data_IF_643979782417
#
_entry.id   IF_643979782417
#
_cell.length_a   1.000
_cell.length_b   1.000
_cell.length_c   1.000
_cell.angle_alpha   90.00
_cell.angle_beta   90.00
_cell.angle_gamma   90.00
#
_symmetry.space_group_name_H-M   'P 1'
#
loop_
_entity.id
_entity.type
_entity.pdbx_description
1 polymer ?
#
# COMPACT_ATOMS: atom_id res chain seq x y z
N UNK A 1 -30.75 -44.88 48.46
CA UNK A 1 -30.61 -43.39 48.78
C UNK A 1 -28.87 -42.53 48.03
N UNK A 2 -28.47 -42.27 46.91
CA UNK A 2 -27.81 -41.30 47.04
C UNK A 2 -25.68 -41.84 46.59
N UNK A 3 -25.23 -41.86 45.28
CA UNK A 3 -25.50 -40.66 44.32
C UNK A 3 -24.44 -40.89 43.55
N UNK A 4 -24.77 -40.96 42.33
CA UNK A 4 -23.30 -40.79 41.20
C UNK A 4 -22.40 -39.53 41.48
N UNK A 5 -20.96 -40.39 40.87
CA UNK A 5 -20.68 -39.18 40.70
C UNK A 5 -19.04 -39.72 39.49
N UNK A 6 -19.66 -39.67 38.26
CA UNK A 6 -17.96 -39.46 37.10
C UNK A 6 -17.03 -38.98 37.76
N UNK A 7 -16.09 -39.34 37.18
CA UNK A 7 -14.60 -38.63 37.40
C UNK A 7 -13.75 -38.92 35.42
N UNK A 8 -14.02 -37.89 34.72
CA UNK A 8 -13.80 -38.14 33.35
C UNK A 8 -12.16 -37.42 33.62
N UNK A 9 -11.08 -38.50 32.80
CA UNK A 9 -9.61 -37.46 33.23
C UNK A 9 -9.44 -37.20 31.65
N UNK A 10 -9.37 -36.04 31.62
CA UNK A 10 -9.30 -35.23 30.43
C UNK A 10 -7.93 -34.73 30.46
N UNK A 11 -7.62 -35.45 29.14
CA UNK A 11 -5.43 -35.28 29.40
C UNK A 11 -5.64 -33.95 28.04
N UNK A 12 -5.49 -32.90 28.72
CA UNK A 12 -5.48 -31.54 27.99
C UNK A 12 -3.55 -31.39 27.29
N UNK A 13 -3.73 -31.66 26.58
CA UNK A 13 -2.44 -31.46 25.76
C UNK A 13 -2.37 -30.08 25.33
N UNK A 14 -1.55 -28.92 26.04
CA UNK A 14 -1.36 -27.60 25.81
C UNK A 14 0.03 -27.94 24.45
N UNK A 15 -0.88 -27.91 23.50
CA UNK A 15 0.26 -27.74 21.98
C UNK A 15 0.66 -26.37 21.66
N UNK A 16 1.87 -25.80 22.61
CA UNK A 16 2.09 -24.41 22.13
C UNK A 16 2.52 -24.21 21.02
N UNK A 17 1.83 -24.00 20.09
CA UNK A 17 2.62 -23.16 19.16
C UNK A 17 3.27 -22.19 19.02
N UNK A 18 4.26 -22.38 18.45
CA UNK A 18 5.58 -21.59 18.53
C UNK A 18 5.39 -20.73 17.95
N UNK A 19 4.85 -18.92 18.57
CA UNK A 19 4.97 -17.74 17.34
C UNK A 19 5.99 -17.72 16.94
N UNK A 20 6.44 -17.58 15.87
CA UNK A 20 7.68 -17.50 14.99
C UNK A 20 8.64 -16.31 15.71
N UNK A 21 9.42 -16.13 16.61
CA UNK A 21 9.90 -14.95 16.91
C UNK A 21 11.31 -14.73 16.07
N UNK A 22 10.77 -13.68 14.79
CA UNK A 22 11.69 -12.74 14.32
C UNK A 22 12.08 -11.14 14.87
N UNK A 23 12.14 -11.22 16.13
CA UNK A 23 11.94 -10.22 17.01
C UNK A 23 13.70 -9.07 16.54
N UNK A 24 13.51 -8.95 14.91
CA UNK A 24 14.69 -8.26 14.82
C UNK A 24 14.63 -6.56 15.93
N UNK A 25 16.09 -6.66 16.78
CA UNK A 25 16.14 -5.26 17.41
C UNK A 25 15.57 -4.07 17.14
N UNK A 26 14.66 -3.73 16.38
CA UNK A 26 13.52 -2.29 16.07
C UNK A 26 14.01 -1.55 17.78
N UNK A 27 13.95 -0.65 17.84
CA UNK A 27 14.19 0.29 19.27
C UNK A 27 12.62 0.63 19.91
N UNK A 28 11.67 -0.67 19.60
CA UNK A 28 10.57 -0.70 20.14
C UNK A 28 10.59 -1.28 21.45
N UNK A 29 9.79 -0.05 22.64
CA UNK A 29 9.98 -0.20 24.14
C UNK A 29 8.88 -0.98 24.14
N UNK A 30 8.80 -1.94 24.65
CA UNK A 30 7.31 -2.63 25.23
C UNK A 30 6.28 -1.72 25.83
N UNK A 31 6.69 -0.60 26.23
CA UNK A 31 5.38 0.61 27.10
C UNK A 31 5.32 1.15 25.95
N UNK A 32 5.20 1.37 24.49
CA UNK A 32 4.81 2.31 23.24
C UNK A 32 3.24 1.86 23.12
N UNK A 33 2.49 0.40 23.69
CA UNK A 33 1.61 0.15 23.17
C UNK A 33 1.22 -1.34 22.80
N UNK A 34 0.26 -2.09 22.64
CA UNK A 34 0.17 -3.32 21.75
C UNK A 34 -0.15 -2.71 20.05
N UNK A 35 0.85 -3.02 19.93
CA UNK A 35 1.08 -3.62 17.89
C UNK A 35 0.04 -4.50 18.11
N UNK A 36 -1.14 -4.18 17.41
CA UNK A 36 -2.54 -4.72 17.63
C UNK A 36 -3.08 -4.66 16.21
N UNK A 37 -4.01 -5.77 16.00
CA UNK A 37 -4.92 -5.93 14.87
C UNK A 37 -5.78 -4.67 15.33
N UNK A 38 -7.07 -4.25 14.35
CA UNK A 38 -7.80 -3.04 14.37
C UNK A 38 -9.11 -3.98 14.69
N UNK A 39 -9.31 -4.19 16.16
CA UNK A 39 -10.72 -4.79 15.95
C UNK A 39 -12.06 -3.97 15.96
N UNK A 40 -13.07 -4.72 14.73
CA UNK A 40 -13.83 -4.37 14.11
C UNK A 40 -14.84 -2.49 14.67
N UNK A 41 -13.40 -1.94 13.85
CA UNK A 41 -13.75 -0.78 14.00
C UNK A 41 -13.73 0.48 15.14
N UNK A 42 -12.43 0.35 15.82
CA UNK A 42 -11.39 1.21 16.39
C UNK A 42 -11.23 2.16 15.94
N UNK A 43 -10.64 1.93 14.16
CA UNK A 43 -9.74 3.22 13.63
C UNK A 43 -11.10 2.60 12.36
N UNK A 44 -11.10 3.91 11.37
CA UNK A 44 -12.06 3.30 10.29
C UNK A 44 -10.55 3.82 8.96
N UNK A 45 -10.33 3.12 8.46
CA UNK A 45 -9.22 3.08 7.44
C UNK A 45 -9.96 4.01 6.00
N UNK A 46 -11.01 3.88 6.04
CA UNK A 46 -11.41 4.98 4.57
C UNK A 46 -11.60 6.17 5.01
N UNK A 47 -11.80 6.61 6.60
CA UNK A 47 -11.47 8.25 7.11
C UNK A 47 -10.60 9.04 6.69
N UNK A 48 -10.71 9.76 5.88
CA UNK A 48 -9.33 10.84 5.65
C UNK A 48 -9.13 11.90 7.21
N UNK A 49 -8.76 11.76 7.86
CA UNK A 49 -8.25 12.60 8.98
C UNK A 49 -7.83 14.17 7.99
N UNK A 50 -8.33 15.17 9.29
CA UNK A 50 -7.80 16.44 8.96
C UNK A 50 -6.43 16.55 9.80
N UNK A 51 -5.54 16.89 8.60
CA UNK A 51 -3.84 17.44 9.00
C UNK A 51 -4.08 18.60 9.76
N UNK A 52 -3.44 18.46 11.10
CA UNK A 52 -3.46 19.76 12.39
C UNK A 52 -2.22 19.79 12.73
N UNK A 53 -1.86 21.24 13.39
CA UNK A 53 -0.58 21.85 14.32
C UNK A 53 -0.41 20.70 15.42
N UNK A 54 0.93 20.75 15.86
CA UNK A 54 1.07 20.43 16.72
C UNK A 54 0.74 21.02 18.15
N UNK A 55 0.18 22.58 17.82
CA UNK A 55 -0.37 23.57 19.06
C UNK A 55 -1.81 23.19 19.46
N UNK A 56 -2.35 22.35 18.68
CA UNK A 56 -3.62 21.75 18.46
C UNK A 56 -4.11 20.55 19.18
N UNK A 57 -2.84 19.74 19.02
CA UNK A 57 -3.25 18.46 19.79
C UNK A 57 -3.42 18.98 21.31
N UNK A 58 -4.03 17.77 21.82
CA UNK A 58 -4.30 18.19 23.45
C UNK A 58 -2.80 17.65 24.41
N UNK A 59 -3.15 18.51 25.54
CA UNK A 59 -1.47 18.86 26.18
C UNK A 59 -1.13 17.60 26.73
N UNK A 60 -2.00 17.08 26.78
CA UNK A 60 -1.93 15.10 27.51
C UNK A 60 -1.11 14.31 26.56
N UNK A 61 -1.12 14.46 25.26
CA UNK A 61 -0.77 13.69 23.96
C UNK A 61 0.85 14.41 23.80
N UNK A 62 0.78 15.79 23.78
CA UNK A 62 2.11 16.16 24.04
C UNK A 62 2.91 15.64 25.32
N UNK A 63 2.28 16.07 26.55
CA UNK A 63 3.21 15.51 27.61
C UNK A 63 3.43 14.02 27.77
N UNK A 64 2.80 13.10 26.93
CA UNK A 64 3.30 11.57 26.80
C UNK A 64 3.99 11.76 25.78
N UNK A 65 4.22 12.04 24.46
CA UNK A 65 5.06 12.06 23.39
C UNK A 65 6.90 12.72 24.26
N UNK A 66 6.92 14.08 24.79
CA UNK A 66 7.87 14.38 25.26
C UNK A 66 8.23 13.68 26.26
N UNK A 67 7.46 12.93 27.40
CA UNK A 67 7.72 12.10 28.64
C UNK A 67 8.69 11.30 28.05
N UNK A 68 7.90 10.64 27.00
CA UNK A 68 8.54 8.81 26.35
C UNK A 68 9.63 8.99 25.19
N UNK A 69 9.55 10.19 24.28
CA UNK A 69 10.62 10.17 22.81
C UNK A 69 11.25 11.08 23.13
N UNK A 70 12.45 11.92 24.16
CA UNK A 70 12.70 13.36 24.13
C UNK A 70 13.30 13.78 23.37
N UNK A 71 12.94 14.17 22.10
CA UNK A 71 13.65 15.28 20.78
C UNK A 71 13.10 14.26 19.69
N UNK A 72 11.70 13.60 19.39
CA UNK A 72 11.12 13.23 18.62
C UNK A 72 10.67 14.49 17.88
N UNK A 73 10.42 14.53 16.69
CA UNK A 73 9.78 15.14 15.57
C UNK A 73 8.60 14.72 15.16
N UNK A 74 7.56 15.97 14.90
CA UNK A 74 6.06 15.21 13.97
C UNK A 74 6.17 14.87 12.93
N UNK A 75 5.65 14.32 12.45
CA UNK A 75 5.72 13.75 10.42
C UNK A 75 4.81 14.41 10.06
N UNK A 76 3.33 13.54 10.84
CA UNK A 76 1.90 13.71 10.64
C UNK A 76 1.25 14.12 11.77
N UNK A 77 0.10 14.64 11.93
CA UNK A 77 -0.56 14.83 12.71
C UNK A 77 -2.38 15.13 12.42
N UNK A 78 -3.38 14.12 12.54
CA UNK A 78 -4.62 14.02 12.37
C UNK A 78 -5.43 14.10 13.60
N UNK A 79 -7.06 14.90 12.74
CA UNK A 79 -8.01 14.44 13.89
C UNK A 79 -9.11 13.97 12.87
N UNK A 80 -9.28 13.24 13.55
CA UNK A 80 -10.51 12.10 12.56
C UNK A 80 -11.64 12.56 14.12
N UNK A 81 -12.66 12.89 12.99
CA UNK A 81 -14.55 13.32 14.06
C UNK A 81 -15.19 12.14 13.55
N UNK A 82 -14.93 10.58 14.05
CA UNK A 82 -16.23 9.53 13.22
C UNK A 82 -17.58 9.56 14.69
N UNK A 83 -18.38 9.86 14.14
CA UNK A 83 -19.38 9.89 14.70
C UNK A 83 -20.00 10.55 16.31
N UNK A 84 -19.12 11.62 16.16
CA UNK A 84 -18.96 13.10 16.79
C UNK A 84 -18.01 12.54 18.05
N UNK A 85 -16.52 11.43 17.79
CA UNK A 85 -15.91 11.30 18.53
C UNK A 85 -14.51 11.91 18.04
N UNK A 86 -13.95 12.47 18.68
CA UNK A 86 -12.61 13.00 18.67
C UNK A 86 -11.28 11.71 18.44
N UNK A 87 -10.70 11.28 17.76
CA UNK A 87 -9.61 10.69 17.70
C UNK A 87 -8.45 11.24 17.29
N UNK A 88 -6.89 11.10 17.51
CA UNK A 88 -5.96 11.69 17.11
C UNK A 88 -5.05 10.45 16.31
N UNK A 89 -4.53 10.74 15.16
CA UNK A 89 -3.65 9.95 14.59
C UNK A 89 -2.14 10.65 14.47
N UNK A 90 -1.07 9.96 15.02
CA UNK A 90 0.17 10.75 15.08
C UNK A 90 1.11 9.78 14.43
N UNK A 91 2.60 10.20 13.45
CA UNK A 91 3.56 10.08 13.16
C UNK A 91 4.53 11.22 13.62
N UNK A 92 5.51 10.36 14.61
CA UNK A 92 6.55 10.69 14.92
C UNK A 92 7.77 9.93 14.08
N UNK A 93 9.15 11.09 14.25
CA UNK A 93 10.38 10.83 14.01
C UNK A 93 11.18 10.30 15.25
N UNK A 94 11.58 9.15 15.59
CA UNK A 94 12.37 8.99 16.88
C UNK A 94 14.09 8.61 16.83
N UNK A 95 14.90 9.12 16.80
CA UNK A 95 16.14 8.40 16.78
C UNK A 95 16.09 7.26 15.86
N UNK A 96 15.51 8.29 14.71
CA UNK A 96 16.11 7.85 13.03
C UNK A 96 14.62 7.16 13.05
N UNK A 97 14.13 6.30 13.69
CA UNK A 97 12.82 5.64 13.43
C UNK A 97 11.91 6.06 13.13
N UNK A 98 10.49 5.55 12.41
CA UNK A 98 9.42 6.40 12.44
C UNK A 98 7.95 5.39 13.30
N UNK A 99 7.35 6.26 14.57
CA UNK A 99 6.37 5.37 15.04
C UNK A 99 5.59 6.03 15.11
N UNK A 100 4.18 5.43 15.01
CA UNK A 100 3.04 5.61 14.63
C UNK A 100 2.08 5.41 15.59
N UNK A 101 1.01 6.73 16.51
CA UNK A 101 0.11 6.18 17.03
C UNK A 101 -1.22 6.42 16.90
N UNK A 102 -2.24 6.12 18.08
CA UNK A 102 -3.70 6.77 17.72
C UNK A 102 -4.34 6.78 19.27
N UNK A 103 -4.76 8.24 19.50
CA UNK A 103 -4.55 8.69 20.92
C UNK A 103 -6.71 9.01 21.06
N UNK A 104 -7.33 8.68 21.92
CA UNK A 104 -8.53 9.20 22.05
C UNK A 104 -8.21 10.53 22.57
N UNK A 105 -9.62 11.69 22.56
CA UNK A 105 -9.44 13.13 22.94
C UNK A 105 -8.64 13.23 24.04
N UNK A 106 -9.26 12.28 24.97
CA UNK A 106 -8.26 12.53 26.23
C UNK A 106 -6.98 12.08 27.04
N UNK A 107 -6.21 12.24 25.32
CA UNK A 107 -4.64 11.84 25.48
C UNK A 107 -4.45 10.35 25.94
N UNK A 108 -6.11 9.09 25.76
CA UNK A 108 -5.28 8.09 25.97
C UNK A 108 -5.21 7.20 25.21
N UNK A 109 -3.85 6.63 24.89
CA UNK A 109 -3.14 6.39 24.31
C UNK A 109 -4.29 4.69 23.73
N UNK A 110 -4.38 4.24 22.50
CA UNK A 110 -5.09 3.09 22.10
C UNK A 110 -4.12 2.26 21.50
N UNK A 111 -3.33 2.70 20.70
CA UNK A 111 -2.47 2.09 19.75
C UNK A 111 -1.06 2.57 19.61
N UNK A 112 0.15 2.12 19.60
CA UNK A 112 1.56 2.17 18.60
C UNK A 112 1.81 1.19 18.27
N UNK A 113 2.82 1.41 17.13
CA UNK A 113 3.45 0.85 16.33
C UNK A 113 4.65 1.33 15.64
N UNK A 114 5.80 0.45 14.76
CA UNK A 114 6.55 1.27 13.42
C UNK A 114 5.99 1.44 12.79
N UNK A 115 6.01 3.02 11.85
CA UNK A 115 5.70 2.70 10.66
C UNK A 115 6.17 1.14 9.71
N UNK A 116 5.36 0.63 8.81
CA UNK A 116 5.86 -0.38 8.15
C UNK A 116 5.14 -0.56 6.98
N UNK A 117 5.42 -0.85 5.48
CA UNK A 117 4.86 -1.37 4.74
C UNK A 117 3.54 -1.94 4.59
N UNK A 118 2.70 -2.08 3.93
CA UNK A 118 1.42 -2.90 3.48
C UNK A 118 2.51 -4.33 3.43
N UNK A 119 1.81 -5.70 3.28
CA UNK A 119 2.46 -6.99 3.18
C UNK A 119 1.03 -7.78 2.53
N UNK A 120 1.76 -7.86 1.23
CA UNK A 120 0.94 -9.36 0.27
C UNK A 120 0.45 -9.88 1.36
N UNK A 121 -0.93 -10.77 1.05
CA UNK A 121 -1.66 -11.95 1.92
C UNK A 121 -2.41 -12.79 0.70
N UNK A 122 -1.90 -13.94 0.34
CA UNK A 122 -2.43 -14.72 -0.24
C UNK A 122 -4.21 -15.39 -0.19
N UNK A 123 -5.22 -14.66 -1.38
CA UNK A 123 -6.05 -14.55 -0.83
C UNK A 123 -6.69 -16.02 -0.69
N UNK A 124 -6.16 -17.06 -0.23
CA UNK A 124 -7.10 -18.42 0.16
C UNK A 124 -6.41 -18.63 1.25
N UNK A 125 -5.77 -17.31 2.08
CA UNK A 125 -5.11 -17.61 3.43
C UNK A 125 -6.38 -16.71 3.93
N UNK A 126 -7.25 -16.09 3.26
CA UNK A 126 -8.13 -14.48 4.11
C UNK A 126 -9.29 -15.45 4.76
N UNK A 127 -9.49 -14.80 5.59
CA UNK A 127 -10.79 -15.08 6.74
C UNK A 127 -11.77 -15.78 6.29
N UNK A 128 -12.40 -16.90 6.34
CA UNK A 128 -13.57 -17.28 5.72
C UNK A 128 -14.81 -16.26 5.47
N UNK A 129 -15.06 -15.16 6.67
CA UNK A 129 -16.25 -14.05 6.80
C UNK A 129 -15.29 -13.21 5.89
N UNK A 130 -14.16 -12.97 5.31
CA UNK A 130 -14.23 -11.71 4.39
C UNK A 130 -14.54 -12.80 3.12
N UNK A 131 -14.18 -13.76 2.55
CA UNK A 131 -14.63 -14.70 1.59
C UNK A 131 -16.22 -14.69 1.12
N UNK A 132 -16.74 -14.88 2.41
CA UNK A 132 -18.63 -14.83 2.27
C UNK A 132 -18.90 -13.30 2.56
N UNK A 133 -18.15 -12.44 2.77
CA UNK A 133 -18.80 -10.90 2.49
C UNK A 133 -18.58 -10.48 1.07
N UNK A 134 -17.44 -10.99 0.71
CA UNK A 134 -17.04 -10.24 -0.38
C UNK A 134 -18.24 -11.13 -1.80
N UNK A 135 -17.95 -12.49 -1.33
CA UNK A 135 -19.08 -13.20 -2.64
C UNK A 135 -20.82 -12.56 -2.59
N UNK A 136 -21.27 -12.65 -1.18
CA UNK A 136 -22.37 -11.99 -1.00
C UNK A 136 -22.92 -10.73 -1.46
N UNK A 137 -21.96 -9.54 -1.57
CA UNK A 137 -21.93 -8.08 -1.63
C UNK A 137 -21.36 -7.62 -3.24
N UNK A 138 -20.72 -8.55 -4.01
CA UNK A 138 -19.64 -8.58 -4.76
C UNK A 138 -19.52 -9.81 -5.43
N UNK A 139 -20.75 -10.40 -5.76
CA UNK A 139 -20.78 -11.44 -6.41
C UNK A 139 -19.79 -11.96 -8.09
N UNK A 140 -20.14 -10.93 -8.74
CA UNK A 140 -19.50 -10.63 -9.87
C UNK A 140 -18.35 -9.85 -10.56
N UNK A 141 -17.89 -9.34 -9.26
CA UNK A 141 -16.31 -8.76 -9.24
C UNK A 141 -15.31 -9.19 -8.15
N UNK A 142 -14.26 -10.03 -9.08
CA UNK A 142 -13.45 -11.04 -8.34
C UNK A 142 -12.47 -9.78 -7.85
N UNK A 143 -11.74 -10.51 -6.88
CA UNK A 143 -10.33 -10.11 -5.83
C UNK A 143 -9.07 -10.48 -6.63
N UNK A 144 -8.78 -8.83 -6.89
CA UNK A 144 -7.46 -8.78 -7.67
C UNK A 144 -6.24 -8.82 -6.84
N UNK A 145 -6.27 -8.01 -5.48
CA UNK A 145 -5.75 -7.66 -4.44
C UNK A 145 -5.31 -8.63 -2.79
N UNK A 146 -5.06 -8.96 -2.24
CA UNK A 146 -5.58 -8.93 -0.84
C UNK A 146 -3.59 -8.55 0.21
N UNK A 147 -3.71 -7.69 1.29
CA UNK A 147 -2.84 -7.34 1.74
C UNK A 147 -3.03 -6.56 3.15
N UNK A 148 -2.32 -7.46 4.15
CA UNK A 148 -2.05 -6.25 5.62
C UNK A 148 -1.83 -5.41 5.48
N UNK A 149 -2.54 -4.13 5.51
CA UNK A 149 -2.08 -2.86 5.49
C UNK A 149 -1.98 -2.80 7.62
N UNK A 150 -1.25 -1.56 7.10
CA UNK A 150 -0.80 -0.83 8.53
C UNK A 150 -1.05 0.59 8.39
N UNK A 151 -1.81 1.13 9.78
CA UNK A 151 -2.17 2.56 10.18
C UNK A 151 -2.25 2.77 11.58
N UNK A 152 -1.62 3.92 11.87
CA UNK A 152 -1.25 4.27 12.93
C UNK A 152 -1.22 2.78 14.48
N UNK A 153 0.11 2.57 13.84
CA UNK A 153 -0.17 1.15 14.42
C UNK A 153 -0.79 0.18 14.56
N UNK A 154 -2.26 0.03 13.88
CA UNK A 154 -3.09 -1.30 13.71
C UNK A 154 -2.93 -1.62 12.61
N UNK A 155 -2.90 -2.93 12.55
CA UNK A 155 -3.35 -3.83 11.38
C UNK A 155 -4.55 -4.39 11.06
N UNK A 156 -4.72 -4.44 9.90
CA UNK A 156 -5.92 -4.50 9.07
C UNK A 156 -6.29 -5.12 7.40
N UNK A 157 -7.12 -5.95 6.58
CA UNK A 157 -7.04 -6.55 5.62
C UNK A 157 -7.39 -5.76 4.67
N UNK A 158 -6.57 -4.80 3.74
CA UNK A 158 -7.05 -4.10 2.55
C UNK A 158 -7.58 -5.36 1.59
N UNK A 159 -8.64 -5.21 1.05
CA UNK A 159 -8.77 -6.07 -0.15
C UNK A 159 -8.86 -5.47 -1.15
N UNK A 160 -8.26 -5.80 -2.49
CA UNK A 160 -8.99 -4.93 -3.66
C UNK A 160 -9.41 -5.34 -4.87
N UNK A 161 -10.70 -5.04 -5.37
CA UNK A 161 -11.59 -5.79 -5.94
C UNK A 161 -11.24 -5.42 -7.58
N UNK A 162 -11.66 -6.09 -8.85
CA UNK A 162 -11.29 -5.68 -10.46
C UNK A 162 -11.78 -4.64 -10.38
N UNK A 163 -12.90 -3.87 -9.77
CA UNK A 163 -13.25 -2.87 -10.68
C UNK A 163 -13.10 -1.22 -9.73
N UNK A 164 -11.52 -1.64 -9.37
CA UNK A 164 -10.75 -0.59 -8.20
C UNK A 164 -11.82 -0.51 -7.00
N UNK A 165 -12.41 -0.77 -5.99
CA UNK A 165 -13.31 -1.07 -5.00
C UNK A 165 -12.18 -1.72 -4.22
N UNK A 166 -11.80 -0.59 -2.98
CA UNK A 166 -10.55 -1.29 -1.87
C UNK A 166 -12.19 -2.02 -0.37
N UNK A 167 -11.68 -2.87 0.00
CA UNK A 167 -12.53 -3.57 0.70
C UNK A 167 -11.79 -3.77 2.27
N UNK A 168 -12.18 -2.89 3.05
CA UNK A 168 -11.10 -3.18 4.50
C UNK A 168 -11.92 -3.89 5.40
N UNK A 169 -11.08 -5.00 6.36
CA UNK A 169 -11.61 -5.82 7.10
C UNK A 169 -10.71 -5.86 8.48
N UNK A 170 -11.21 -6.31 9.45
CA UNK A 170 -10.10 -6.31 10.93
C UNK A 170 -9.65 -7.94 10.22
N UNK A 171 -8.24 -8.03 10.88
CA UNK A 171 -7.94 -9.37 11.06
C UNK A 171 -8.85 -10.46 12.02
N UNK A 172 -10.39 -10.50 12.13
CA UNK A 172 -11.36 -11.29 12.13
C UNK A 172 -12.04 -11.67 11.24
N UNK A 173 -12.00 -10.73 10.20
CA UNK A 173 -12.80 -10.84 9.16
C UNK A 173 -14.18 -10.21 9.33
N UNK A 174 -13.85 -9.21 9.79
CA UNK A 174 -15.48 -8.02 10.23
C UNK A 174 -15.07 -7.21 8.89
N UNK A 175 -16.10 -6.56 8.48
CA UNK A 175 -16.22 -5.80 7.73
C UNK A 175 -15.64 -4.35 8.33
N UNK A 176 -15.05 -3.51 7.75
CA UNK A 176 -14.55 -2.08 8.46
C UNK A 176 -15.19 -1.08 7.37
N UNK A 177 -15.20 -0.87 6.30
CA UNK A 177 -15.59 0.21 5.62
C UNK A 177 -14.66 -0.60 3.68
N UNK A 178 -15.41 0.65 2.63
CA UNK A 178 -14.90 0.00 1.40
C UNK A 178 -14.81 1.48 0.95
N UNK A 179 -13.44 1.53 0.35
CA UNK A 179 -13.14 3.11 -1.01
C UNK A 179 -13.38 2.42 -1.85
N UNK A 180 -13.81 3.67 -3.06
CA UNK A 180 -12.94 3.33 -4.24
C UNK A 180 -11.84 3.69 -4.74
N UNK A 181 -10.60 3.35 -5.52
CA UNK A 181 -9.93 3.88 -5.54
C UNK A 181 -9.59 4.82 -6.90
N UNK A 182 -9.85 5.88 -6.84
CA UNK A 182 -10.41 6.94 -7.40
C UNK A 182 -10.47 8.34 -6.81
N UNK A 183 -10.85 8.76 -5.70
CA UNK A 183 -10.93 9.67 -4.81
C UNK A 183 -10.27 10.20 -3.95
N UNK A 184 -8.76 9.76 -4.05
CA UNK A 184 -7.55 9.70 -3.45
C UNK A 184 -6.78 11.13 -4.13
N UNK A 185 -7.34 12.16 -4.67
CA UNK A 185 -7.08 13.15 -5.17
C UNK A 185 -7.20 14.25 -3.04
N UNK A 186 -6.79 13.84 -2.15
CA UNK A 186 -6.41 14.45 -1.07
C UNK A 186 -5.14 15.18 -1.46
N UNK A 187 -5.35 16.59 -2.28
CA UNK A 187 -5.06 17.91 -2.68
C UNK A 187 -5.64 18.46 -1.35
N UNK A 188 -4.60 18.72 -0.06
CA UNK A 188 -4.64 19.37 0.82
C UNK A 188 -3.85 20.58 0.68
N UNK A 189 -3.98 21.43 -0.37
CA UNK A 189 -3.79 22.68 -0.83
C UNK A 189 -4.86 23.86 -0.16
N UNK A 190 -5.61 23.61 0.38
CA UNK A 190 -6.20 24.77 1.32
C UNK A 190 -5.37 25.90 2.13
N UNK A 191 -5.07 26.74 1.81
CA UNK A 191 -4.20 27.82 1.70
C UNK A 191 -4.96 28.95 0.71
N UNK A 192 -5.95 29.67 0.77
CA UNK A 192 -6.04 30.64 0.24
C UNK A 192 -7.50 31.33 0.01
N UNK A 193 -7.84 31.67 0.80
CA UNK A 193 -9.26 32.74 0.93
C UNK A 193 -9.41 33.51 -0.35
N UNK A 194 -10.82 33.94 -0.22
CA UNK A 194 -11.02 34.37 -1.38
C UNK A 194 -12.68 34.42 -1.22
N UNK A 195 -13.26 35.40 -1.13
CA UNK A 195 -14.74 35.49 -1.59
C UNK A 195 -15.02 36.12 -2.80
N UNK A 196 -15.71 35.39 -3.25
CA UNK A 196 -16.88 36.17 -4.43
C UNK A 196 -18.11 35.60 -4.79
N UNK A 197 -19.41 36.17 -4.68
CA UNK A 197 -20.78 35.37 -5.23
C UNK A 197 -21.40 35.80 -6.13
N UNK A 198 -22.29 35.24 -6.38
CA UNK A 198 -23.31 35.54 -7.15
C UNK A 198 -23.11 34.30 -8.31
N UNK A 199 -23.54 33.82 -9.12
CA UNK A 199 -25.72 33.78 -9.16
C UNK A 199 -25.83 32.80 -10.55
N UNK A 200 -27.25 32.57 -10.21
CA UNK A 200 -28.36 32.05 -11.25
C UNK A 200 -28.01 31.05 -12.18
N UNK A 201 -29.16 29.97 -11.95
CA UNK A 201 -29.95 29.45 -12.75
C UNK A 201 -29.74 29.44 -14.18
N UNK A 202 -29.85 28.14 -14.79
CA UNK A 202 -31.79 27.62 -15.01
C UNK A 202 -31.59 25.98 -15.88
N UNK A 203 -32.86 25.55 -15.73
CA UNK A 203 -33.55 24.60 -16.60
C UNK A 203 -32.78 23.70 -17.32
N UNK A 204 -33.44 21.86 -17.45
CA UNK A 204 -33.65 21.21 -18.51
C UNK A 204 -33.29 19.92 -18.32
N UNK A 205 -33.98 19.09 -17.30
CA UNK A 205 -33.90 17.86 -17.88
C UNK A 205 -35.12 17.58 -19.05
N UNK A 206 -34.84 16.64 -19.95
CA UNK A 206 -35.38 16.20 -20.76
C UNK A 206 -34.66 15.29 -21.61
N UNK A 207 -34.46 13.97 -21.90
CA UNK A 207 -34.33 13.12 -22.63
C UNK A 207 -34.53 11.50 -22.53
N UNK A 208 -35.55 11.06 -22.49
CA UNK A 208 -35.96 9.43 -23.09
C UNK A 208 -34.66 9.02 -23.67
N UNK A 209 -34.62 7.60 -23.08
CA UNK A 209 -34.10 6.91 -24.64
C UNK A 209 -34.16 5.30 -23.53
N UNK A 210 -35.34 4.64 -23.61
CA UNK A 210 -35.99 3.67 -23.86
C UNK A 210 -35.09 2.10 -24.85
N UNK A 211 -34.54 1.83 -25.13
CA UNK A 211 -34.53 0.50 -25.90
C UNK A 211 -33.70 -0.67 -24.46
N UNK A 212 -34.88 -1.53 -24.50
CA UNK A 212 -34.72 -2.59 -23.94
C UNK A 212 -34.20 -3.59 -25.47
N UNK A 213 -33.19 -4.87 -25.40
CA UNK A 213 -33.45 -5.75 -26.17
C UNK A 213 -31.96 -6.74 -25.43
N UNK A 214 -32.50 -7.96 -25.14
CA UNK A 214 -31.86 -9.10 -24.58
C UNK A 214 -31.06 -9.71 -25.76
N UNK A 215 -29.53 -9.64 -25.44
CA UNK A 215 -29.15 -11.60 -26.23
C UNK A 215 -27.94 -11.56 -25.16
N UNK A 216 -28.15 -13.28 -25.13
CA UNK A 216 -27.57 -14.36 -24.55
C UNK A 216 -26.65 -14.35 -25.06
N UNK A 217 -24.96 -14.24 -24.44
CA UNK A 217 -24.10 -14.43 -25.16
C UNK A 217 -22.51 -14.74 -24.02
N UNK A 218 -23.22 -16.52 -23.79
CA UNK A 218 -21.56 -16.48 -23.04
C UNK A 218 -20.47 -15.80 -23.70
N UNK A 219 -19.59 -15.57 -23.05
CA UNK A 219 -18.02 -16.03 -23.11
C UNK A 219 -17.28 -15.06 -21.62
N UNK A 220 -16.21 -16.26 -21.39
CA UNK A 220 -15.27 -15.87 -20.40
C UNK A 220 -15.19 -15.34 -18.57
N UNK A 221 -15.63 -16.32 -18.21
CA UNK A 221 -15.11 -16.24 -16.85
C UNK A 221 -13.90 -16.21 -16.69
N UNK A 222 -12.76 -14.99 -16.39
CA UNK A 222 -11.59 -14.92 -16.11
C UNK A 222 -11.54 -13.60 -15.39
N UNK A 223 -11.61 -14.44 -14.03
CA UNK A 223 -11.45 -13.78 -12.73
C UNK A 223 -9.38 -13.96 -12.70
N UNK A 224 -9.93 -12.75 -12.14
CA UNK A 224 -8.20 -12.25 -11.69
C UNK A 224 -6.93 -13.85 -11.36
N UNK A 225 -8.13 -14.56 -10.27
CA UNK A 225 -7.43 -15.64 -10.13
C UNK A 225 -6.34 -16.60 -11.08
N UNK A 226 -6.90 -15.84 -12.71
CA UNK A 226 -6.33 -16.69 -14.16
C UNK A 226 -4.97 -15.85 -14.00
N UNK A 227 -4.30 -14.89 -13.91
CA UNK A 227 -3.42 -13.50 -13.67
C UNK A 227 -2.38 -13.90 -12.73
N UNK A 228 -2.66 -14.22 -11.32
CA UNK A 228 -1.54 -14.51 -10.23
C UNK A 228 -1.09 -15.68 -10.57
N UNK A 229 -2.10 -16.64 -11.29
CA UNK A 229 -1.24 -18.25 -11.58
C UNK A 229 -0.72 -18.55 -12.68
N UNK A 230 -0.81 -17.80 -13.70
CA UNK A 230 0.31 -17.15 -14.93
C UNK A 230 1.64 -16.95 -14.06
N UNK A 231 1.53 -15.36 -13.45
CA UNK A 231 2.77 -15.25 -12.68
C UNK A 231 3.45 -16.26 -12.03
N UNK A 232 3.06 -17.12 -10.97
CA UNK A 232 3.28 -18.03 -10.37
C UNK A 232 3.82 -19.50 -11.08
N UNK A 233 3.37 -19.65 -12.25
CA UNK A 233 3.68 -20.46 -13.54
C UNK A 233 5.07 -19.94 -14.06
N UNK A 234 4.53 -18.69 -14.42
CA UNK A 234 5.93 -17.86 -15.21
C UNK A 234 7.83 -18.36 -14.00
N UNK A 235 7.00 -17.83 -12.97
CA UNK A 235 8.21 -18.19 -11.76
C UNK A 235 8.57 -19.17 -11.64
N UNK A 236 7.95 -20.31 -11.40
CA UNK A 236 8.47 -21.77 -11.60
C UNK A 236 9.16 -21.91 -12.37
N UNK A 237 9.10 -21.63 -13.48
CA UNK A 237 9.30 -22.44 -15.01
C UNK A 237 10.71 -21.54 -15.22
N UNK A 238 10.81 -20.55 -15.09
CA UNK A 238 12.26 -19.34 -15.29
C UNK A 238 12.71 -19.21 -13.87
N UNK A 239 12.42 -19.10 -12.78
CA UNK A 239 12.98 -18.52 -11.73
C UNK A 239 13.22 -20.18 -10.24
N UNK A 240 13.60 -21.29 -11.24
CA UNK A 240 13.17 -22.54 -10.30
C UNK A 240 13.86 -22.42 -8.98
N UNK A 241 13.07 -22.44 -7.99
CA UNK A 241 13.84 -22.71 -6.74
C UNK A 241 13.57 -21.47 -5.75
N UNK A 242 13.29 -20.16 -6.39
CA UNK A 242 13.38 -19.04 -6.11
C UNK A 242 11.53 -19.10 -5.25
N UNK A 243 11.03 -18.04 -4.38
CA UNK A 243 10.11 -17.47 -3.88
C UNK A 243 9.81 -15.97 -4.77
N UNK A 244 7.69 -16.01 -4.42
CA UNK A 244 7.92 -14.44 -4.42
C UNK A 244 7.79 -14.13 -2.58
N UNK A 245 8.71 -13.54 -2.75
CA UNK A 245 8.83 -12.17 -1.60
C UNK A 245 7.72 -11.11 -1.61
N UNK A 246 7.27 -10.80 -2.62
CA UNK A 246 6.44 -9.70 -2.53
C UNK A 246 5.81 -9.31 -3.67
N UNK A 247 4.27 -9.20 -4.14
CA UNK A 247 3.77 -8.31 -5.54
C UNK A 247 2.93 -7.30 -5.09
N UNK A 248 3.68 -6.22 -5.66
CA UNK A 248 2.75 -4.82 -5.67
C UNK A 248 2.64 -4.21 -6.99
N UNK A 249 1.71 -2.80 -6.92
CA UNK A 249 0.86 -2.71 -8.45
C UNK A 249 2.30 -1.47 -8.70
N UNK A 250 2.85 -0.98 -9.82
CA UNK A 250 3.56 -0.33 -10.27
C UNK A 250 3.30 0.24 -11.71
N UNK A 251 2.76 1.69 -11.62
CA UNK A 251 1.96 2.00 -12.84
C UNK A 251 3.23 2.84 -13.67
N UNK A 252 3.72 1.75 -15.02
CA UNK A 252 4.72 2.08 -15.72
C UNK A 252 4.73 3.05 -15.89
N UNK A 253 5.44 3.97 -16.10
CA UNK A 253 5.87 5.18 -16.75
C UNK A 253 5.30 5.85 -17.93
N UNK A 254 4.76 6.48 -17.67
CA UNK A 254 3.59 6.55 -19.61
C UNK A 254 2.82 5.47 -20.08
N UNK A 255 2.68 4.10 -19.05
CA UNK A 255 2.03 3.11 -19.23
C UNK A 255 1.00 2.48 -18.71
N UNK A 256 0.44 1.95 -18.99
CA UNK A 256 -0.32 0.77 -17.69
C UNK A 256 -0.31 0.15 -16.60
N UNK A 257 -1.19 0.08 -15.66
CA UNK A 257 -0.56 -0.52 -14.57
C UNK A 257 -0.34 -1.93 -14.63
N UNK A 258 1.00 -2.43 -13.86
CA UNK A 258 1.60 -3.95 -14.23
C UNK A 258 1.75 -4.18 -12.31
N UNK A 259 1.96 -5.44 -12.31
CA UNK A 259 2.28 -6.46 -11.29
C UNK A 259 4.20 -6.17 -11.57
N UNK A 260 4.21 -5.52 -10.22
CA UNK A 260 5.75 -5.54 -9.73
C UNK A 260 5.98 -6.96 -8.24
N UNK A 261 6.83 -8.26 -9.05
CA UNK A 261 7.15 -9.37 -8.34
C UNK A 261 8.26 -9.14 -7.50
N UNK A 262 8.87 -9.25 -6.30
CA UNK A 262 10.13 -9.32 -5.94
C UNK A 262 9.80 -10.66 -5.35
N UNK A 263 10.99 -11.26 -5.82
CA UNK A 263 11.40 -12.95 -5.41
C UNK A 263 12.42 -12.80 -4.40
N UNK A 264 12.35 -13.93 -3.52
CA UNK A 264 13.18 -14.02 -1.98
C UNK A 264 14.62 -14.16 -2.56
N UNK A 265 15.33 -13.03 -1.85
CA UNK A 265 17.33 -13.69 -2.28
C UNK A 265 17.78 -13.28 -3.42
N UNK A 266 16.57 -12.79 -4.25
CA UNK A 266 17.03 -12.42 -6.17
C UNK A 266 17.02 -10.79 -5.82
N UNK A 267 18.03 -10.61 -6.06
CA UNK A 267 17.95 -8.85 -6.90
C UNK A 267 17.89 -8.62 -8.46
N UNK A 268 15.93 -9.10 -8.14
CA UNK A 268 15.25 -8.46 -8.97
C UNK A 268 14.20 -8.53 -9.26
N UNK A 269 13.51 -7.85 -9.83
CA UNK A 269 11.69 -7.54 -9.74
C UNK A 269 11.32 -7.59 -11.31
N UNK A 270 10.28 -8.46 -10.84
CA UNK A 270 9.44 -9.01 -12.24
C UNK A 270 8.17 -8.36 -12.84
N UNK A 271 7.93 -7.97 -14.01
CA UNK A 271 6.99 -6.90 -14.67
C UNK A 271 6.03 -7.41 -14.73
N UNK A 272 4.53 -7.83 -14.65
CA UNK A 272 3.76 -8.62 -15.61
C UNK A 272 2.46 -7.41 -15.66
N UNK A 273 1.82 -7.61 -16.85
CA UNK A 273 0.48 -6.89 -17.09
C UNK A 273 -0.79 -7.49 -16.35
N UNK A 274 -1.92 -6.51 -16.41
CA UNK A 274 -2.83 -7.28 -15.46
C UNK A 274 -3.26 -8.80 -15.83
N UNK A 275 -3.15 -8.83 -17.15
CA UNK A 275 -3.29 -10.65 -17.51
C UNK A 275 -2.28 -11.77 -16.80
N UNK A 276 -0.96 -10.99 -16.18
CA UNK A 276 -0.63 -11.69 -16.17
C UNK A 276 0.84 -12.56 -16.88
N UNK A 277 0.36 -11.67 -17.99
CA UNK A 277 1.80 -11.82 -18.84
C UNK A 277 3.27 -11.40 -18.50
N UNK A 278 4.21 -11.94 -18.72
CA UNK A 278 5.57 -11.35 -18.46
C UNK A 278 6.05 -10.00 -19.09
N UNK A 279 6.35 -9.26 -18.75
CA UNK A 279 6.38 -7.71 -19.72
C UNK A 279 8.15 -7.71 -19.43
N UNK A 280 9.06 -7.49 -18.56
CA UNK A 280 10.29 -7.62 -18.07
C UNK A 280 10.74 -7.57 -16.75
N UNK A 281 12.00 -7.82 -16.92
CA UNK A 281 12.61 -8.23 -15.20
C UNK A 281 13.56 -6.50 -15.29
N UNK A 282 13.59 -6.01 -14.15
CA UNK A 282 14.63 -4.91 -13.89
C UNK A 282 15.53 -5.58 -12.83
N UNK A 283 16.91 -5.18 -13.04
CA UNK A 283 17.52 -5.36 -12.03
C UNK A 283 18.75 -3.73 -11.89
N UNK A 284 19.09 -3.92 -10.51
CA UNK A 284 19.90 -2.87 -10.09
C UNK A 284 21.08 -2.90 -10.78
N UNK A 285 21.83 -1.44 -11.18
CA UNK A 285 23.23 -1.83 -12.08
C UNK A 285 23.65 -0.66 -11.32
N UNK A 286 25.12 -0.93 -11.89
CA UNK A 286 26.29 0.33 -11.90
C UNK A 286 26.22 1.33 -13.06
N UNK A 287 26.07 2.74 -12.18
CA UNK A 287 26.24 3.63 -13.38
C UNK A 287 27.06 3.34 -14.52
N UNK A 288 28.45 3.00 -14.60
CA UNK A 288 29.24 2.64 -15.72
C UNK A 288 29.28 1.34 -15.97
N UNK A 289 28.04 0.60 -16.03
CA UNK A 289 27.76 -0.33 -16.85
C UNK A 289 26.44 0.04 -17.50
N UNK A 290 26.19 1.78 -17.84
CA UNK A 290 25.16 2.42 -18.88
C UNK A 290 25.91 2.06 -20.23
N UNK A 291 24.99 1.63 -21.23
CA UNK A 291 25.53 2.01 -22.41
C UNK A 291 25.66 3.20 -22.68
N UNK A 292 27.12 3.86 -23.61
CA UNK A 292 27.68 5.03 -23.72
C UNK A 292 26.33 6.08 -24.52
N UNK A 293 25.59 5.90 -24.91
CA UNK A 293 24.45 6.54 -25.99
C UNK A 293 23.61 7.13 -24.41
N UNK A 294 23.58 6.55 -23.96
CA UNK A 294 22.20 6.94 -22.47
C UNK A 294 23.28 7.90 -22.00
N UNK A 295 24.57 7.91 -21.10
CA UNK A 295 25.20 8.63 -20.53
C UNK A 295 25.49 9.99 -21.43
N UNK A 296 25.75 10.25 -23.02
CA UNK A 296 25.68 11.08 -23.48
C UNK A 296 24.32 11.97 -23.92
N UNK A 297 23.24 11.03 -23.66
CA UNK A 297 21.94 11.58 -24.00
C UNK A 297 21.95 12.39 -22.80
N UNK A 298 21.77 11.83 -21.46
CA UNK A 298 21.84 12.25 -19.85
C UNK A 298 22.69 13.98 -19.99
N UNK A 299 23.83 13.97 -20.33
CA UNK A 299 24.80 14.95 -20.31
C UNK A 299 24.22 16.17 -21.53
N UNK A 300 23.33 15.73 -22.43
CA UNK A 300 22.67 16.82 -23.41
C UNK A 300 21.53 17.42 -22.73
N UNK A 301 20.28 16.36 -22.13
CA UNK A 301 19.51 16.17 -22.25
C UNK A 301 18.91 17.22 -20.73
N UNK A 302 20.05 16.76 -19.96
CA UNK A 302 20.04 17.07 -18.51
C UNK A 302 20.80 17.34 -17.79
N UNK A 303 22.04 18.72 -17.85
CA UNK A 303 23.05 19.24 -17.97
C UNK A 303 23.48 19.56 -16.46
N UNK A 304 22.13 20.14 -15.76
CA UNK A 304 21.80 20.15 -14.23
C UNK A 304 22.04 19.25 -13.87
N UNK A 305 21.69 18.32 -14.13
CA UNK A 305 21.39 16.64 -13.05
C UNK A 305 22.59 15.82 -13.07
N UNK A 306 22.45 15.28 -11.80
CA UNK A 306 23.74 14.12 -11.34
C UNK A 306 22.42 12.79 -11.50
N UNK A 307 23.06 11.82 -11.74
CA UNK A 307 22.86 10.17 -11.14
C UNK A 307 22.77 10.01 -10.15
N UNK A 308 21.46 9.81 -9.44
CA UNK A 308 21.01 9.71 -8.08
C UNK A 308 22.20 8.28 -7.50
N UNK A 309 22.91 7.91 -6.79
CA UNK A 309 23.43 6.78 -5.91
C UNK A 309 22.30 5.51 -5.93
N UNK A 310 22.76 4.46 -6.09
CA UNK A 310 21.72 3.19 -6.48
C UNK A 310 20.58 3.93 -7.78
N UNK A 311 20.84 4.81 -8.35
CA UNK A 311 19.43 5.06 -9.31
C UNK A 311 19.32 4.47 -10.69
N UNK A 312 20.14 3.72 -10.84
CA UNK A 312 20.37 3.01 -11.89
C UNK A 312 19.33 1.30 -11.80
N UNK A 313 18.29 1.12 -13.06
CA UNK A 313 17.96 -0.15 -13.18
C UNK A 313 18.10 -0.27 -14.83
N UNK A 314 18.62 -1.89 -14.85
CA UNK A 314 18.12 -2.52 -16.23
C UNK A 314 17.01 -3.14 -16.72
N UNK A 315 16.46 -2.77 -17.26
CA UNK A 315 14.87 -3.49 -18.00
C UNK A 315 15.33 -4.23 -19.00
N UNK A 316 15.45 -5.64 -19.04
CA UNK A 316 15.49 -6.59 -20.08
C UNK A 316 14.07 -7.19 -20.28
N UNK A 317 13.27 -7.05 -21.71
CA UNK A 317 12.64 -7.62 -22.20
C UNK A 317 12.71 -9.40 -22.42
N UNK A 318 11.43 -9.63 -22.91
CA UNK A 318 11.19 -11.23 -23.70
C UNK A 318 11.96 -11.14 -24.73
N UNK A 319 11.73 -10.37 -25.77
CA UNK A 319 13.06 -9.88 -27.08
C UNK A 319 14.06 -9.83 -26.94
N UNK A 320 14.60 -9.92 -26.06
CA UNK A 320 15.98 -9.42 -25.37
C UNK A 320 16.27 -8.19 -25.50
N UNK A 321 15.32 -6.91 -25.74
CA UNK A 321 15.36 -5.63 -25.80
C UNK A 321 16.07 -4.98 -24.19
N UNK A 322 16.33 -3.90 -24.19
CA UNK A 322 17.13 -3.61 -23.10
C UNK A 322 16.37 -1.74 -23.11
N UNK A 323 16.05 -1.41 -21.91
CA UNK A 323 15.97 -0.22 -21.35
C UNK A 323 16.37 0.55 -19.82
N UNK A 324 16.63 1.54 -19.56
CA UNK A 324 17.62 1.64 -18.58
C UNK A 324 16.43 2.73 -17.81
N UNK A 325 16.35 2.62 -16.84
CA UNK A 325 15.70 3.51 -15.67
C UNK A 325 16.71 4.54 -14.74
N UNK A 326 17.43 5.96 -14.99
CA UNK A 326 18.12 6.65 -14.35
C UNK A 326 17.18 7.61 -13.35
N UNK A 327 17.41 7.21 -11.82
CA UNK A 327 16.86 8.57 -11.42
C UNK A 327 18.07 9.64 -11.48
N UNK A 328 17.44 10.84 -11.97
CA UNK A 328 18.02 12.03 -11.68
C UNK A 328 18.13 12.74 -10.71
N UNK A 329 19.00 13.49 -10.12
CA UNK A 329 19.17 14.83 -9.30
C UNK A 329 19.07 15.79 -9.85
N UNK A 330 18.66 16.91 -9.28
CA UNK A 330 19.24 18.44 -9.47
C UNK A 330 20.68 18.56 -8.78
N UNK A 331 21.28 19.41 -9.54
CA UNK A 331 22.70 19.61 -9.06
C UNK A 331 22.76 20.64 -8.68
N UNK A 332 23.57 19.94 -6.51
CA UNK A 332 23.58 20.81 -5.77
C UNK A 332 22.24 21.02 -4.79
N UNK A 333 21.04 20.15 -4.98
CA UNK A 333 20.17 19.58 -4.47
C UNK A 333 20.98 17.93 -3.75
N UNK A 334 20.48 18.49 -1.76
CA UNK A 334 20.23 16.71 -1.71
C UNK A 334 19.51 16.26 -0.97
N UNK A 335 18.15 17.14 -1.42
CA UNK A 335 17.21 16.94 -1.47
C UNK A 335 16.03 15.61 -1.85
N UNK A 336 14.99 15.13 -1.80
CA UNK A 336 15.01 13.71 -2.87
C UNK A 336 14.01 14.30 -3.88
N UNK A 337 14.05 15.36 -4.67
CA UNK A 337 13.82 15.34 -5.68
C UNK A 337 14.15 14.62 -6.69
N UNK A 338 14.17 13.58 -6.83
CA UNK A 338 14.93 12.83 -8.19
C UNK A 338 13.84 12.45 -9.56
N UNK A 339 13.67 13.22 -10.26
CA UNK A 339 13.22 12.75 -11.64
C UNK A 339 13.52 11.04 -11.97
N UNK A 340 12.51 9.74 -12.57
CA UNK A 340 12.93 9.30 -13.04
C UNK A 340 12.77 9.63 -14.72
N UNK A 341 13.91 8.64 -15.50
CA UNK A 341 14.00 8.96 -16.24
C UNK A 341 14.15 7.49 -17.43
N UNK A 342 13.65 6.90 -18.44
CA UNK A 342 13.96 5.74 -19.06
C UNK A 342 14.33 6.00 -20.36
N UNK A 343 15.11 5.41 -20.82
CA UNK A 343 15.69 5.48 -21.92
C UNK A 343 16.45 4.37 -22.63
N UNK A 344 15.57 4.14 -24.09
CA UNK A 344 16.86 2.87 -24.80
C UNK A 344 18.05 2.65 -24.44
N UNK A 345 18.45 1.38 -24.88
CA UNK A 345 19.73 1.59 -25.07
C UNK A 345 20.38 2.31 -26.26
N UNK A 346 19.85 3.06 -27.40
CA UNK A 346 20.08 4.20 -27.90
C UNK A 346 20.31 5.07 -27.73
N UNK A 347 19.90 5.57 -26.08
CA UNK A 347 19.81 7.00 -25.64
C UNK A 347 18.45 7.82 -25.98
N UNK A 348 18.02 7.48 -26.87
CA UNK A 348 16.36 8.03 -26.79
C UNK A 348 15.84 7.93 -25.66
N UNK A 349 15.24 8.87 -25.32
CA UNK A 349 14.11 9.11 -23.87
C UNK A 349 12.99 8.40 -24.36
N UNK A 350 12.26 7.40 -23.19
CA UNK A 350 10.75 6.93 -23.43
C UNK A 350 9.89 7.18 -22.59
N UNK A 351 10.42 7.84 -21.48
CA UNK A 351 9.63 8.16 -20.64
C UNK A 351 10.25 9.04 -19.57
N UNK A 352 9.65 10.27 -18.64
CA UNK A 352 9.84 10.68 -17.83
C UNK A 352 8.63 10.84 -16.81
N UNK A 353 9.26 10.71 -15.61
CA UNK A 353 8.09 11.08 -14.49
C UNK A 353 8.83 12.25 -13.44
N UNK A 354 8.28 13.05 -12.71
CA UNK A 354 8.74 13.87 -11.95
C UNK A 354 8.46 13.49 -10.22
#
# INVERSE_FOLDING_TARGET
MIKFSFGALLLSGFLFLAACSLEENFGFNPSDGPIGANPSGIYNPCETGVNINPDELPVEIQDYLSANYPGFRYKLIQEFSESGEIRYGIVIRHEGNRIEFYFEADGTLINSGPSQSSQSVNIDSLPALVLDHIEANYPDTPIVEAEIDREFGMSFFKVELADGTALYFSEAGDFLCSSIDGDDDGNGDDNGNGDDDDDDDDDGGNGNGDDDDDDDGDDDDDSPNGSLSSIYTYIQDNYSGSSVDDIEFERLCGGPLAFEVQLEGEDVRLYFDMGGNFLFSATSIAEQDLPQAVTDAISSEYPDYQIANNGVKEFLFEDGSKQYQVKLRPSGNNDDDDIKVIFSEGGDIVCSED
#
